data_IF_094503423661
#
_entry.id   IF_094503423661
#
_cell.length_a   1.000
_cell.length_b   1.000
_cell.length_c   1.000
_cell.angle_alpha   90.00
_cell.angle_beta   90.00
_cell.angle_gamma   90.00
#
_symmetry.space_group_name_H-M   'P 1'
#
loop_
_entity.id
_entity.type
_entity.pdbx_description
1 polymer ?
#
# COMPACT_ATOMS: atom_id res chain seq x y z
N UNK A 1 36.24 -47.35 -6.15
CA UNK A 1 35.36 -46.58 -6.41
C UNK A 1 35.36 -45.26 -5.01
N UNK A 2 34.84 -43.94 -5.89
CA UNK A 2 36.10 -42.76 -4.67
C UNK A 2 34.90 -41.94 -4.01
N UNK A 3 35.38 -41.76 -3.13
CA UNK A 3 34.27 -40.80 -2.12
C UNK A 3 33.78 -39.85 -2.36
N UNK A 4 34.32 -39.31 -3.83
CA UNK A 4 33.34 -37.65 -4.11
C UNK A 4 32.54 -38.30 -4.93
N UNK A 5 31.50 -39.62 -5.28
CA UNK A 5 30.13 -39.43 -5.49
C UNK A 5 29.11 -39.55 -4.35
N UNK A 6 29.81 -39.59 -2.83
CA UNK A 6 28.90 -39.39 -1.84
C UNK A 6 28.56 -38.44 -1.03
N UNK A 7 29.62 -37.30 -1.40
CA UNK A 7 29.38 -35.84 -1.08
C UNK A 7 27.99 -34.92 -1.76
N UNK A 8 28.18 -35.87 -3.39
CA UNK A 8 27.56 -34.49 -4.38
C UNK A 8 26.05 -35.22 -4.05
N UNK A 9 25.49 -36.80 -3.74
CA UNK A 9 23.97 -37.01 -3.22
C UNK A 9 24.16 -36.54 -2.08
N UNK A 10 24.50 -36.05 -1.32
CA UNK A 10 24.31 -35.79 0.12
C UNK A 10 24.09 -34.00 0.24
N UNK A 11 25.00 -33.28 -0.50
CA UNK A 11 24.47 -32.15 -1.03
C UNK A 11 23.61 -31.74 -1.33
N UNK A 12 22.85 -32.82 -2.83
CA UNK A 12 22.01 -32.44 -3.28
C UNK A 12 20.22 -33.05 -2.25
N UNK A 13 20.29 -33.86 -1.65
CA UNK A 13 19.30 -34.57 -0.53
C UNK A 13 19.23 -33.52 0.74
N UNK A 14 19.99 -32.51 1.10
CA UNK A 14 19.38 -31.66 1.85
C UNK A 14 19.68 -30.10 1.47
N UNK A 15 19.97 -29.69 0.53
CA UNK A 15 19.87 -28.80 -0.29
C UNK A 15 18.10 -28.59 -0.76
N UNK A 16 17.61 -29.52 -1.37
CA UNK A 16 16.37 -29.46 -1.94
C UNK A 16 15.38 -29.48 -0.72
N UNK A 17 15.63 -30.50 0.35
CA UNK A 17 13.96 -29.82 1.43
C UNK A 17 14.45 -28.69 2.09
N UNK A 18 15.48 -28.12 2.23
CA UNK A 18 15.98 -26.39 2.93
C UNK A 18 15.30 -25.41 1.84
N UNK A 19 15.47 -26.16 0.27
CA UNK A 19 14.56 -24.93 -0.46
C UNK A 19 13.25 -25.42 -0.95
N UNK A 20 12.51 -26.02 -0.45
CA UNK A 20 11.33 -26.87 -0.27
C UNK A 20 10.60 -26.46 0.92
N UNK A 21 11.57 -26.13 2.23
CA UNK A 21 11.31 -25.62 3.20
C UNK A 21 10.77 -24.23 3.29
N UNK A 22 11.92 -23.60 2.66
CA UNK A 22 11.77 -22.17 2.58
C UNK A 22 10.04 -21.74 1.50
N UNK A 23 9.91 -22.85 0.79
CA UNK A 23 8.75 -23.19 -0.46
C UNK A 23 7.81 -23.74 0.81
N UNK A 24 7.54 -24.38 1.76
CA UNK A 24 6.44 -24.81 2.49
C UNK A 24 5.89 -24.10 3.61
N UNK A 25 5.12 -23.38 3.56
CA UNK A 25 3.33 -24.01 3.33
C UNK A 25 3.44 -24.89 4.78
N UNK A 26 2.93 -23.84 5.43
CA UNK A 26 2.23 -24.70 7.21
C UNK A 26 1.93 -24.14 8.01
N UNK A 27 2.25 -22.79 8.44
CA UNK A 27 1.47 -21.96 9.22
C UNK A 27 0.39 -21.54 8.73
N UNK A 28 -0.73 -21.10 9.96
CA UNK A 28 -2.01 -20.51 8.99
C UNK A 28 -1.77 -19.39 8.64
N UNK A 29 -2.01 -18.74 7.43
CA UNK A 29 -1.62 -17.70 6.24
C UNK A 29 -2.94 -16.72 7.46
N UNK A 30 -2.32 -15.98 8.18
CA UNK A 30 -2.95 -14.54 9.26
C UNK A 30 -4.12 -14.27 8.62
N UNK A 31 -4.08 -13.96 7.08
CA UNK A 31 -5.04 -13.28 6.59
C UNK A 31 -6.07 -14.37 5.43
N UNK A 32 -6.73 -15.13 6.83
CA UNK A 32 -7.39 -16.35 6.03
C UNK A 32 -8.66 -15.99 4.45
N UNK A 33 -8.24 -14.70 3.66
CA UNK A 33 -9.46 -13.84 2.93
C UNK A 33 -10.21 -13.47 3.37
N UNK A 34 -11.26 -12.51 2.42
CA UNK A 34 -12.51 -12.39 2.56
C UNK A 34 -12.32 -10.40 2.98
N UNK A 35 -13.05 -10.01 3.47
CA UNK A 35 -13.82 -8.29 3.65
C UNK A 35 -13.92 -8.34 5.15
N UNK A 36 -13.02 -7.33 6.12
CA UNK A 36 -13.38 -7.05 7.41
C UNK A 36 -15.06 -6.96 7.70
N UNK A 37 -15.25 -7.28 8.91
CA UNK A 37 -16.54 -7.03 8.99
C UNK A 37 -17.19 -5.68 8.80
N UNK A 38 -16.42 -4.64 8.77
CA UNK A 38 -16.16 -2.42 8.93
C UNK A 38 -16.57 -2.74 7.27
N UNK A 39 -16.56 -3.72 6.27
CA UNK A 39 -15.99 -3.57 4.90
C UNK A 39 -14.85 -3.51 4.53
N UNK A 40 -13.76 -3.38 5.13
CA UNK A 40 -12.27 -3.28 5.31
C UNK A 40 -11.50 -4.33 4.49
N UNK A 41 -11.22 -3.93 3.36
CA UNK A 41 -10.12 -4.84 2.08
C UNK A 41 -11.30 -5.22 0.98
N UNK A 42 -12.32 -4.52 1.13
CA UNK A 42 -13.55 -4.76 -0.05
C UNK A 42 -12.83 -4.14 -1.14
N UNK A 43 -12.79 -5.26 -2.08
CA UNK A 43 -12.07 -5.09 -3.69
C UNK A 43 -12.88 -3.90 -4.40
N UNK A 44 -12.00 -3.15 -4.89
CA UNK A 44 -12.30 -1.84 -5.89
C UNK A 44 -13.48 -2.77 -7.06
N UNK A 45 -14.26 -1.83 -6.97
CA UNK A 45 -15.50 -1.96 -7.97
C UNK A 45 -14.72 -2.34 -9.74
N UNK A 46 -15.45 -3.13 -10.52
CA UNK A 46 -14.62 -3.65 -11.95
C UNK A 46 -14.31 -1.67 -12.78
N UNK A 47 -13.81 -1.75 -13.36
CA UNK A 47 -13.39 -0.31 -14.16
C UNK A 47 -14.68 -0.51 -14.99
N UNK A 48 -15.90 0.69 -15.44
CA UNK A 48 -16.75 0.80 -16.26
C UNK A 48 -16.38 2.07 -17.14
N UNK A 49 -15.47 2.46 -16.99
CA UNK A 49 -15.35 3.65 -18.10
C UNK A 49 -13.54 3.59 -17.70
N UNK A 50 -12.74 4.53 -19.45
CA UNK A 50 -11.53 4.65 -19.44
C UNK A 50 -10.91 5.74 -17.96
N UNK A 51 -9.78 5.09 -17.74
CA UNK A 51 -9.09 6.23 -16.27
C UNK A 51 -7.89 6.82 -17.22
N UNK A 52 -6.95 7.37 -15.95
CA UNK A 52 -5.84 8.09 -16.37
C UNK A 52 -5.17 7.01 -15.45
N UNK A 53 -3.66 6.46 -15.75
CA UNK A 53 -3.04 6.27 -14.62
C UNK A 53 -1.93 7.03 -14.36
N UNK A 54 -2.30 8.11 -14.14
CA UNK A 54 -1.40 9.47 -13.45
C UNK A 54 -1.47 10.07 -11.94
N UNK A 55 -2.63 9.47 -11.31
CA UNK A 55 -2.47 9.11 -10.33
C UNK A 55 -1.79 8.30 -9.63
N UNK A 56 -1.00 8.12 -8.78
CA UNK A 56 -0.25 7.56 -8.03
C UNK A 56 0.05 7.31 -6.41
N UNK A 57 -0.30 6.03 -5.77
CA UNK A 57 -0.02 6.09 -4.62
C UNK A 57 1.05 4.94 -4.40
N UNK A 58 1.51 5.18 -3.53
CA UNK A 58 2.62 4.72 -2.41
C UNK A 58 2.93 3.87 -1.55
N UNK A 59 3.03 2.62 -0.95
CA UNK A 59 2.42 1.97 0.15
C UNK A 59 4.31 1.91 0.65
N UNK A 60 5.28 2.70 1.48
CA UNK A 60 5.82 2.39 2.28
C UNK A 60 5.54 1.67 3.89
N UNK A 61 6.19 -0.09 3.44
CA UNK A 61 6.04 -0.60 4.97
C UNK A 61 6.81 -0.22 5.99
N UNK A 62 6.42 0.21 7.23
CA UNK A 62 7.73 0.50 7.71
C UNK A 62 8.53 -0.66 8.91
N UNK A 63 8.79 -0.21 10.07
CA UNK A 63 9.45 -1.06 10.68
C UNK A 63 9.13 -2.80 10.92
N UNK A 64 8.99 -3.84 10.64
CA UNK A 64 8.28 -4.69 11.05
C UNK A 64 8.18 -4.91 12.73
N UNK A 65 6.96 -5.17 12.77
CA UNK A 65 6.25 -5.30 13.65
C UNK A 65 5.70 -4.43 14.22
N UNK A 66 5.74 -3.18 13.51
CA UNK A 66 5.17 -1.56 13.66
C UNK A 66 3.78 -1.50 13.46
N UNK A 67 2.68 -2.63 12.87
CA UNK A 67 1.80 -2.39 12.25
C UNK A 67 1.12 -1.52 11.68
N UNK A 68 2.20 -0.25 11.18
CA UNK A 68 2.26 0.85 10.18
C UNK A 68 2.91 0.77 8.80
N UNK A 69 2.57 1.72 7.93
CA UNK A 69 3.00 2.22 6.54
C UNK A 69 2.78 3.36 6.02
N UNK A 70 3.34 3.93 5.68
CA UNK A 70 3.78 5.83 5.36
C UNK A 70 3.25 5.46 3.73
N UNK A 71 1.72 6.29 3.39
CA UNK A 71 1.37 6.65 1.95
C UNK A 71 1.55 7.68 1.78
N UNK A 72 2.61 7.92 0.45
CA UNK A 72 2.60 8.89 -0.37
C UNK A 72 1.39 8.79 -1.32
N UNK A 73 1.07 9.91 -1.41
CA UNK A 73 -0.35 9.60 -2.77
C UNK A 73 -0.66 10.95 -3.26
N UNK A 74 -0.72 10.80 -5.06
CA UNK A 74 -0.84 11.87 -6.28
C UNK A 74 -2.08 12.13 -6.38
N UNK A 75 -2.86 12.36 -5.62
CA UNK A 75 -4.68 12.11 -6.66
C UNK A 75 -4.72 13.57 -7.49
N UNK A 76 -5.60 13.03 -8.15
CA UNK A 76 -6.27 14.13 -9.56
C UNK A 76 -7.63 14.69 -8.46
N UNK A 77 -7.62 16.06 -9.05
CA UNK A 77 -9.08 16.78 -9.55
C UNK A 77 -9.43 17.29 -10.84
N UNK A 78 -10.33 17.00 -12.01
CA UNK A 78 -10.70 17.40 -13.18
C UNK A 78 -11.61 18.28 -12.96
N UNK A 79 -12.54 18.49 -11.94
CA UNK A 79 -13.15 19.57 -12.36
C UNK A 79 -12.76 20.80 -12.82
N UNK A 80 -13.31 21.23 -13.83
CA UNK A 80 -12.91 23.22 -13.62
C UNK A 80 -13.29 23.90 -12.86
N UNK A 81 -12.54 24.53 -12.09
CA UNK A 81 -13.00 25.57 -11.05
C UNK A 81 -13.20 25.06 -10.04
N UNK A 82 -12.64 24.02 -9.63
CA UNK A 82 -12.28 23.64 -7.90
C UNK A 82 -11.02 24.10 -7.65
N UNK A 83 -11.60 24.37 -6.47
CA UNK A 83 -10.65 25.18 -5.65
C UNK A 83 -9.78 23.83 -4.69
N UNK A 84 -10.91 23.09 -4.14
CA UNK A 84 -10.19 21.91 -3.54
C UNK A 84 -10.29 20.59 -3.79
N UNK A 85 -8.89 19.24 -3.13
CA UNK A 85 -9.69 18.00 -3.48
C UNK A 85 -9.53 17.71 -2.17
N UNK A 86 -10.50 16.29 -2.54
CA UNK A 86 -10.99 15.96 -0.73
C UNK A 86 -10.46 14.62 -1.28
N UNK A 87 -9.73 14.04 -0.39
CA UNK A 87 -8.89 12.73 -0.01
C UNK A 87 -10.18 11.73 1.14
N UNK A 88 -10.94 10.91 0.86
CA UNK A 88 -11.37 10.19 1.57
C UNK A 88 -10.22 9.32 2.19
N UNK A 89 -10.32 9.18 3.38
CA UNK A 89 -9.54 8.49 4.34
C UNK A 89 -9.67 7.33 5.00
N UNK A 90 -9.29 6.09 5.37
CA UNK A 90 -10.49 4.78 5.89
C UNK A 90 -10.40 5.10 7.64
N UNK A 91 -11.30 4.98 8.18
CA UNK A 91 -11.73 4.49 9.45
C UNK A 91 -10.90 3.19 9.83
N UNK A 92 -10.46 3.21 10.91
CA UNK A 92 -9.76 1.85 11.85
C UNK A 92 -8.05 1.99 11.59
N UNK A 93 -7.63 3.02 10.64
CA UNK A 93 -6.19 3.09 10.99
C UNK A 93 -6.20 4.44 11.63
N UNK A 94 -5.46 4.82 12.56
CA UNK A 94 -4.89 5.50 12.79
C UNK A 94 -3.90 6.75 12.06
N UNK A 95 -4.83 7.57 11.30
CA UNK A 95 -3.91 8.64 10.20
C UNK A 95 -3.07 9.45 10.80
N UNK A 96 -2.19 9.64 11.17
CA UNK A 96 -1.38 10.35 11.62
C UNK A 96 -0.04 10.88 10.84
N UNK A 97 0.64 11.73 11.29
CA UNK A 97 1.69 12.67 10.28
C UNK A 97 1.19 12.86 8.73
N UNK A 98 0.10 13.59 8.34
CA UNK A 98 -0.43 14.52 7.53
C UNK A 98 0.43 15.56 7.12
N UNK A 99 0.69 15.49 5.62
CA UNK A 99 1.62 16.23 5.51
C UNK A 99 0.88 16.32 3.82
N UNK A 100 0.75 17.59 3.48
CA UNK A 100 0.13 17.91 2.02
C UNK A 100 1.15 18.90 1.45
N UNK A 101 1.09 19.03 0.06
CA UNK A 101 1.79 19.72 -0.79
C UNK A 101 1.76 19.89 -1.89
N UNK A 102 2.17 21.01 -2.84
CA UNK A 102 2.19 21.08 -3.95
C UNK A 102 3.20 20.76 -4.85
N UNK A 103 3.11 19.13 -5.51
CA UNK A 103 3.55 18.60 -6.42
C UNK A 103 4.34 19.01 -6.99
N UNK A 104 4.12 20.37 -7.96
CA UNK A 104 4.84 21.06 -8.91
C UNK A 104 6.30 21.88 -7.59
N UNK A 105 5.51 22.28 -6.75
CA UNK A 105 6.85 23.84 -6.05
C UNK A 105 7.48 23.28 -4.88
N UNK A 106 6.71 21.68 -4.46
CA UNK A 106 7.40 21.47 -3.07
C UNK A 106 6.85 22.12 -1.91
N UNK A 107 6.42 23.38 -1.99
CA UNK A 107 5.75 23.85 -1.02
C UNK A 107 3.99 23.18 -0.02
N UNK A 108 4.50 23.19 1.19
CA UNK A 108 3.07 22.86 1.52
C UNK A 108 1.86 23.78 1.61
N UNK A 109 0.78 23.25 1.33
CA UNK A 109 -0.65 23.36 0.88
C UNK A 109 -1.37 23.40 2.33
N UNK A 110 -2.69 24.35 2.59
CA UNK A 110 -3.63 24.90 3.63
C UNK A 110 -4.14 23.44 3.17
N UNK A 111 -4.99 22.74 4.42
CA UNK A 111 -5.49 21.71 4.44
C UNK A 111 -6.08 21.44 6.03
N UNK A 112 -7.67 21.24 5.90
CA UNK A 112 -8.40 20.69 7.22
C UNK A 112 -8.45 18.87 6.97
N UNK A 113 -8.54 18.38 8.03
CA UNK A 113 -8.70 17.26 8.60
C UNK A 113 -9.97 16.78 8.63
N UNK A 114 -11.02 16.30 8.18
CA UNK A 114 -12.28 16.23 9.03
C UNK A 114 -11.95 14.67 9.20
N UNK A 115 -12.73 14.38 10.60
CA UNK A 115 -13.01 13.13 11.36
C UNK A 115 -14.75 13.26 11.41
N UNK A 116 -15.59 12.37 11.20
CA UNK A 116 -16.84 11.98 11.16
C UNK A 116 -17.34 10.75 11.35
N UNK A 117 -17.23 10.20 12.72
CA UNK A 117 -16.84 8.73 13.13
C UNK A 117 -16.23 8.05 12.03
N UNK A 118 -16.88 7.07 11.41
CA UNK A 118 -15.66 6.34 10.54
C UNK A 118 -15.33 6.85 9.24
N UNK A 119 -16.14 7.75 8.36
CA UNK A 119 -15.76 8.84 7.64
C UNK A 119 -14.39 10.05 8.10
N UNK A 120 -13.73 9.43 7.22
CA UNK A 120 -12.68 10.77 7.64
C UNK A 120 -12.18 11.27 5.94
N UNK A 121 -11.49 12.83 6.30
CA UNK A 121 -11.60 12.85 4.55
C UNK A 121 -10.41 14.05 5.07
N UNK A 122 -9.72 14.07 3.99
CA UNK A 122 -8.52 15.31 4.00
C UNK A 122 -8.87 16.52 2.63
N UNK A 123 -9.30 17.56 3.39
CA UNK A 123 -9.68 18.37 2.54
C UNK A 123 -8.29 19.59 2.20
N UNK A 124 -7.87 19.61 0.98
CA UNK A 124 -6.57 20.25 0.35
C UNK A 124 -7.10 21.31 -0.36
N UNK A 125 -6.57 22.68 -0.21
CA UNK A 125 -7.00 23.95 -1.20
C UNK A 125 -5.44 23.64 -2.09
N UNK A 126 -6.29 23.87 -3.13
CA UNK A 126 -5.19 23.69 -4.20
C UNK A 126 -4.81 25.25 -4.49
N UNK A 127 -3.76 25.46 -5.18
CA UNK A 127 -3.04 26.88 -5.14
C UNK A 127 -3.58 27.31 -6.46
N UNK A 128 -4.20 26.95 -6.78
CA UNK A 128 -5.41 27.64 -8.13
C UNK A 128 -6.36 27.08 -8.50
N UNK A 129 -7.33 27.37 -9.13
CA UNK A 129 -8.26 26.89 -9.30
C UNK A 129 -8.01 25.80 -10.24
N UNK A 130 -8.70 24.52 -10.79
CA UNK A 130 -8.94 23.51 -11.91
C UNK A 130 -9.02 24.76 -13.25
N UNK A 131 -8.28 24.49 -14.09
CA UNK A 131 -8.27 25.19 -15.22
C UNK A 131 -9.28 24.37 -16.09
N UNK A 132 -9.73 25.15 -16.95
CA UNK A 132 -10.53 24.04 -18.18
C UNK A 132 -10.20 23.18 -18.89
N UNK A 133 -10.76 22.01 -19.21
CA UNK A 133 -9.36 20.70 -19.66
C UNK A 133 -8.52 20.47 -18.45
N UNK A 134 -7.81 21.09 -17.15
CA UNK A 134 -7.05 20.93 -16.49
C UNK A 134 -6.95 19.99 -15.92
N UNK A 135 -5.81 19.29 -14.98
CA UNK A 135 -6.07 18.46 -13.98
C UNK A 135 -5.50 19.42 -12.69
N UNK A 136 -6.14 19.41 -11.26
CA UNK A 136 -5.32 20.15 -9.88
C UNK A 136 -4.77 18.74 -9.34
N UNK A 137 -4.04 19.26 -8.67
CA UNK A 137 -3.22 17.99 -8.10
C UNK A 137 -2.50 18.24 -6.53
N UNK A 138 -2.43 17.33 -5.65
CA UNK A 138 -1.97 17.68 -4.32
C UNK A 138 -1.25 16.10 -4.24
N UNK A 139 0.14 16.38 -3.77
CA UNK A 139 0.76 15.28 -2.78
C UNK A 139 0.46 15.25 -1.30
N UNK A 140 -0.15 14.31 -1.19
CA UNK A 140 -0.40 13.85 0.34
C UNK A 140 0.73 12.83 0.91
N UNK A 141 1.61 13.13 1.93
CA UNK A 141 1.93 12.07 2.80
C UNK A 141 0.69 11.66 4.16
N UNK A 142 1.03 10.66 4.46
CA UNK A 142 -0.48 9.68 5.66
C UNK A 142 0.79 8.84 6.10
N UNK A 143 0.43 8.69 7.74
CA UNK A 143 0.94 7.13 8.13
C UNK A 143 -0.37 6.67 8.68
N UNK A 144 -0.37 5.56 8.33
CA UNK A 144 -1.32 4.70 9.00
C UNK A 144 -0.73 3.32 9.92
N UNK A 145 -1.77 3.18 10.97
CA UNK A 145 -1.34 1.92 11.88
C UNK A 145 -2.09 1.29 11.85
N UNK A 146 -2.50 0.18 11.29
CA UNK A 146 -3.68 -1.00 11.33
C UNK A 146 -3.11 -2.32 11.28
N UNK A 147 -3.53 -3.35 12.61
CA UNK A 147 -2.67 -4.39 12.49
C UNK A 147 -3.96 -5.40 12.25
N UNK A 148 -4.78 -5.17 11.05
CA UNK A 148 -5.90 -6.06 10.94
C UNK A 148 -5.57 -6.10 9.09
N UNK A 149 -3.96 -5.73 8.84
CA UNK A 149 -4.03 -5.36 7.34
C UNK A 149 -2.13 -5.28 6.85
N UNK A 150 -1.32 -5.27 8.48
CA UNK A 150 0.00 -5.47 8.69
C UNK A 150 -0.41 -6.99 9.99
N UNK A 151 0.52 -7.79 9.16
CA UNK A 151 0.86 -8.94 10.45
C UNK A 151 2.19 -9.25 10.14
N UNK A 152 2.57 -9.54 11.03
CA UNK A 152 4.12 -10.81 11.50
C UNK A 152 3.33 -11.69 11.11
N UNK A 153 4.36 -13.01 10.60
CA UNK A 153 4.09 -14.43 9.96
C UNK A 153 5.66 -14.91 10.30
N UNK A 154 5.76 -15.09 11.69
CA UNK A 154 7.36 -15.72 12.00
C UNK A 154 8.07 -14.34 11.51
N UNK A 155 9.44 -14.54 10.74
CA UNK A 155 9.76 -13.97 9.90
C UNK A 155 9.52 -12.89 8.65
N UNK A 156 8.14 -13.44 8.13
CA UNK A 156 7.81 -12.73 7.26
C UNK A 156 6.50 -11.69 7.72
N UNK A 157 6.36 -10.42 6.70
CA UNK A 157 5.37 -9.69 6.79
C UNK A 157 4.23 -9.93 5.41
N UNK A 158 2.82 -10.13 6.20
CA UNK A 158 1.75 -10.19 5.55
C UNK A 158 1.09 -8.89 5.48
N UNK A 159 0.89 -8.30 4.65
CA UNK A 159 0.53 -7.29 4.32
C UNK A 159 -1.03 -7.14 3.56
N UNK A 160 -1.88 -7.28 3.81
CA UNK A 160 -3.11 -6.93 2.91
C UNK A 160 -4.03 -5.56 2.96
N UNK A 161 -3.89 -4.80 1.30
CA UNK A 161 -5.07 -3.85 1.38
C UNK A 161 -5.66 -3.63 0.12
N UNK A 162 -7.17 -3.48 0.31
CA UNK A 162 -7.54 -2.92 -1.02
C UNK A 162 -7.02 -1.68 -1.91
N UNK A 163 -6.44 -2.08 -2.91
CA UNK A 163 -5.66 -1.65 -3.93
C UNK A 163 -6.35 -0.80 -4.88
N UNK A 164 -6.96 0.54 -4.68
CA UNK A 164 -8.58 0.94 -5.01
C UNK A 164 -7.22 2.60 -6.19
N UNK A 165 -5.89 2.45 -6.27
CA UNK A 165 -5.29 3.15 -7.13
C UNK A 165 -5.11 2.28 -8.43
N UNK A 166 -4.88 2.30 -9.61
CA UNK A 166 -4.62 1.84 -10.53
C UNK A 166 -3.11 1.68 -10.83
N UNK A 167 -2.08 2.82 -10.42
CA UNK A 167 -0.73 2.43 -10.44
C UNK A 167 -0.42 2.87 -9.05
N UNK A 168 0.30 2.30 -8.39
CA UNK A 168 1.11 1.86 -7.41
C UNK A 168 2.03 1.10 -7.00
N UNK A 169 2.95 1.79 -6.08
CA UNK A 169 3.92 0.79 -5.33
C UNK A 169 4.08 0.55 -3.90
N UNK A 170 4.79 -0.51 -3.53
CA UNK A 170 5.05 -1.00 -2.07
C UNK A 170 6.38 -1.00 -2.02
N UNK A 171 6.57 -0.34 -1.19
CA UNK A 171 7.93 -0.20 -0.40
C UNK A 171 8.38 -1.46 0.61
N UNK A 172 9.26 -2.20 0.03
CA UNK A 172 9.81 -3.13 1.68
C UNK A 172 10.29 -2.77 2.29
N UNK A 173 10.16 -2.89 3.89
CA UNK A 173 11.24 -2.45 4.83
C UNK A 173 12.97 -3.18 4.77
N UNK A 174 14.12 -2.65 4.93
CA UNK A 174 15.15 -2.82 4.53
C UNK A 174 15.53 -3.99 4.96
N UNK A 175 16.01 -5.00 4.03
CA UNK A 175 16.39 -6.70 3.99
C UNK A 175 15.01 -7.48 3.96
N UNK A 176 14.15 -7.00 3.63
CA UNK A 176 12.99 -7.82 3.24
C UNK A 176 13.18 -8.15 1.76
N UNK A 177 12.52 -9.20 0.96
CA UNK A 177 12.86 -9.70 0.28
C UNK A 177 10.70 -9.47 -0.35
N UNK A 178 10.97 -9.86 -1.70
CA UNK A 178 9.10 -10.38 -2.48
C UNK A 178 8.90 -11.72 -2.08
N UNK A 179 7.71 -11.99 -1.99
CA UNK A 179 7.74 -13.47 -1.78
C UNK A 179 6.53 -14.31 -2.57
N UNK A 180 5.16 -13.08 -2.40
CA UNK A 180 4.57 -13.49 -3.23
C UNK A 180 3.34 -12.61 -3.18
N UNK A 181 2.26 -12.47 -3.89
CA UNK A 181 1.29 -11.25 -4.13
C UNK A 181 0.07 -12.24 -4.43
N UNK A 182 -1.02 -11.71 -4.64
CA UNK A 182 -2.62 -11.69 -5.33
C UNK A 182 -2.77 -11.16 -6.13
N UNK A 183 -1.96 -10.20 -6.55
CA UNK A 183 -2.10 -8.92 -7.73
C UNK A 183 -0.84 -8.68 -8.73
N UNK A 184 -0.74 -9.00 -10.12
CA UNK A 184 0.53 -8.71 -10.75
C UNK A 184 1.13 -7.42 -10.31
N UNK A 185 2.50 -7.81 -9.90
CA UNK A 185 3.84 -7.17 -9.76
C UNK A 185 4.94 -6.96 -10.48
N UNK A 186 5.35 -6.12 -10.77
CA UNK A 186 6.72 -6.40 -11.45
C UNK A 186 8.08 -5.91 -10.35
#
# INVERSE_FOLDING_TARGET
MSKRFRIALIVSAVAVPLLLAAQRRGEQNPFPGGTNPDGSLRPAPPLTRLFTQDAYTEYAILAPGSNQFRIQFIPEETRAGATELVNATRGGSEGSNIEVYDPRTGKPLKFTYQQDGEEHAIHAQLPIPVPDGGIGRVLIFKTYADPRTYMMHGDDIVWVRSLSGYRLGVLLPKGFAFISSNVAAQ
#
